data_IF_347880560946
#
_entry.id   IF_347880560946
#
_cell.length_a   1.000
_cell.length_b   1.000
_cell.length_c   1.000
_cell.angle_alpha   90.00
_cell.angle_beta   90.00
_cell.angle_gamma   90.00
#
_symmetry.space_group_name_H-M   'P 1'
#
loop_
_entity.id
_entity.type
_entity.pdbx_description
1 polymer ?
#
# COMPACT_ATOMS: atom_id res chain seq x y z
N UNK A 1 14.73 5.87 -40.59
CA UNK A 1 13.33 5.48 -40.26
C UNK A 1 13.35 4.05 -39.79
N UNK A 2 13.85 4.29 -38.69
CA UNK A 2 13.92 3.04 -37.71
C UNK A 2 12.42 2.19 -37.52
N UNK A 3 12.25 1.50 -38.47
CA UNK A 3 10.56 0.09 -37.86
C UNK A 3 11.16 0.25 -36.92
N UNK A 4 10.21 0.74 -35.62
CA UNK A 4 10.18 0.54 -34.19
C UNK A 4 9.16 -1.11 -34.12
N UNK A 5 10.62 -1.72 -33.24
CA UNK A 5 9.88 -3.07 -33.13
C UNK A 5 8.66 -3.35 -32.73
N UNK A 6 7.68 -3.70 -33.30
CA UNK A 6 6.13 -3.84 -32.85
C UNK A 6 6.59 -4.72 -31.67
N UNK A 7 6.14 -4.52 -30.15
CA UNK A 7 6.17 -5.01 -29.15
C UNK A 7 4.71 -5.82 -29.69
N UNK A 8 5.43 -7.56 -29.63
CA UNK A 8 3.78 -8.46 -29.84
C UNK A 8 3.60 -8.89 -28.52
N UNK A 9 2.74 -8.90 -28.26
CA UNK A 9 2.13 -9.55 -27.14
C UNK A 9 1.64 -10.85 -27.23
N UNK A 10 1.86 -11.51 -26.00
CA UNK A 10 1.42 -12.89 -25.79
C UNK A 10 0.15 -13.56 -25.96
N UNK A 11 -0.19 -14.40 -25.83
CA UNK A 11 -1.93 -15.30 -25.49
C UNK A 11 -1.68 -15.25 -23.64
N UNK A 12 -1.08 -14.81 -23.20
CA UNK A 12 -0.74 -15.04 -21.81
C UNK A 12 -0.68 -13.41 -21.27
N UNK A 13 -0.19 -12.43 -22.04
CA UNK A 13 -0.71 -11.04 -21.67
C UNK A 13 -1.95 -11.01 -21.96
N UNK A 14 -2.71 -10.95 -23.19
CA UNK A 14 -3.93 -11.20 -23.25
C UNK A 14 -4.49 -11.81 -22.30
N UNK A 15 -4.69 -13.10 -21.15
CA UNK A 15 -5.31 -13.46 -20.35
C UNK A 15 -4.88 -12.91 -18.58
N UNK A 16 -3.59 -12.19 -18.89
CA UNK A 16 -3.47 -11.25 -18.03
C UNK A 16 -3.91 -10.08 -17.95
N UNK A 17 -3.87 -9.21 -18.65
CA UNK A 17 -4.54 -7.96 -19.36
C UNK A 17 -6.76 -8.38 -18.96
N UNK A 18 -6.64 -9.45 -19.40
CA UNK A 18 -8.47 -9.95 -19.26
C UNK A 18 -8.92 -9.93 -17.75
N UNK A 19 -7.68 -10.75 -16.84
CA UNK A 19 -7.96 -10.97 -15.77
C UNK A 19 -7.36 -9.39 -14.69
N UNK A 20 -6.71 -8.41 -15.13
CA UNK A 20 -6.96 -6.76 -14.75
C UNK A 20 -7.99 -6.43 -14.75
N UNK A 21 -8.51 -6.42 -15.56
CA UNK A 21 -9.88 -5.40 -16.03
C UNK A 21 -11.15 -6.56 -15.19
N UNK A 22 -10.90 -7.49 -14.78
CA UNK A 22 -12.33 -8.29 -14.37
C UNK A 22 -11.96 -8.34 -12.87
N UNK A 23 -10.68 -8.70 -12.57
CA UNK A 23 -10.59 -8.99 -11.09
C UNK A 23 -9.16 -8.74 -10.02
N UNK A 24 -8.69 -7.47 -10.98
CA UNK A 24 -7.56 -6.75 -10.42
C UNK A 24 -7.14 -5.74 -10.29
N UNK A 25 -8.73 -4.78 -11.01
CA UNK A 25 -8.64 -3.55 -10.95
C UNK A 25 -8.07 -2.40 -8.98
N UNK A 26 -7.16 -1.54 -9.47
CA UNK A 26 -7.17 -1.13 -8.30
C UNK A 26 -8.04 -0.66 -7.71
N UNK A 27 -8.17 -0.29 -6.30
CA UNK A 27 -9.31 0.23 -5.26
C UNK A 27 -8.79 1.83 -4.94
N UNK A 28 -7.45 2.34 -5.30
CA UNK A 28 -7.40 3.66 -4.56
C UNK A 28 -6.88 3.99 -6.32
N UNK A 29 -6.90 5.52 -5.73
CA UNK A 29 -7.71 6.51 -5.35
C UNK A 29 -9.33 5.99 -5.58
N UNK A 30 -9.52 6.74 -4.51
CA UNK A 30 -11.17 6.29 -4.26
C UNK A 30 -12.11 7.20 -5.26
N UNK A 31 -13.01 6.32 -5.84
CA UNK A 31 -13.98 6.61 -6.85
C UNK A 31 -13.28 6.55 -8.22
N UNK A 32 -11.99 6.14 -8.62
CA UNK A 32 -11.24 5.74 -9.81
C UNK A 32 -11.66 4.64 -10.27
N UNK A 33 -12.65 3.81 -10.40
CA UNK A 33 -13.01 2.43 -11.05
C UNK A 33 -13.38 2.62 -12.34
N UNK A 34 -13.94 3.73 -12.77
CA UNK A 34 -14.14 3.61 -14.27
C UNK A 34 -12.61 4.29 -14.64
N UNK A 35 -11.90 5.00 -14.43
CA UNK A 35 -10.78 5.32 -14.93
C UNK A 35 -9.85 4.25 -14.69
N UNK A 36 -9.44 3.15 -14.12
CA UNK A 36 -9.18 1.77 -13.80
C UNK A 36 -9.83 0.58 -15.19
N UNK A 37 -11.13 0.65 -15.17
CA UNK A 37 -11.98 -0.40 -15.89
C UNK A 37 -11.74 -0.14 -17.55
N UNK A 38 -11.66 1.49 -17.79
CA UNK A 38 -11.73 1.94 -19.03
C UNK A 38 -11.08 2.91 -19.66
N UNK A 39 -10.67 4.36 -19.23
CA UNK A 39 -9.66 5.25 -19.60
C UNK A 39 -8.38 4.75 -19.38
N UNK A 40 -7.72 3.94 -18.47
CA UNK A 40 -6.52 3.91 -18.28
C UNK A 40 -5.92 2.69 -19.12
N UNK A 41 -7.01 2.01 -19.43
CA UNK A 41 -6.47 0.77 -20.27
C UNK A 41 -6.28 1.60 -21.84
N UNK A 42 -6.97 2.16 -21.91
CA UNK A 42 -7.34 2.90 -23.42
C UNK A 42 -5.89 4.05 -23.54
N UNK A 43 -5.53 4.53 -22.32
CA UNK A 43 -3.98 5.31 -22.38
C UNK A 43 -2.96 4.27 -22.63
N UNK A 44 -2.91 3.15 -22.19
CA UNK A 44 -1.91 2.50 -22.23
C UNK A 44 -1.32 1.62 -23.36
N UNK A 45 -2.58 1.53 -24.43
CA UNK A 45 -2.28 1.36 -26.01
C UNK A 45 -1.31 1.93 -26.21
N UNK A 46 -0.73 3.31 -26.06
CA UNK A 46 0.36 4.06 -26.38
C UNK A 46 1.55 4.03 -25.61
N UNK A 47 1.23 3.99 -24.25
CA UNK A 47 2.45 3.63 -23.21
C UNK A 47 2.58 2.51 -22.73
N UNK A 48 4.33 2.09 -23.74
CA UNK A 48 4.45 0.35 -23.28
C UNK A 48 4.61 0.49 -21.82
N UNK A 49 5.14 1.69 -20.71
CA UNK A 49 5.60 1.34 -19.46
C UNK A 49 4.18 1.18 -18.48
N UNK A 50 2.95 2.26 -19.10
CA UNK A 50 1.73 1.42 -18.45
C UNK A 50 1.24 0.16 -18.66
N UNK A 51 1.57 -0.33 -19.97
CA UNK A 51 0.87 -1.66 -20.28
C UNK A 51 1.42 -2.73 -19.27
N UNK A 52 2.64 -2.68 -19.95
CA UNK A 52 4.05 -3.92 -18.52
C UNK A 52 3.16 -3.10 -17.12
N UNK A 53 2.98 -2.11 -16.94
CA UNK A 53 2.33 -2.20 -15.34
C UNK A 53 1.21 -2.94 -15.12
N UNK A 54 0.13 -2.73 -16.30
CA UNK A 54 -1.39 -3.10 -16.21
C UNK A 54 -1.48 -4.55 -16.45
N UNK A 55 -0.20 -5.14 -17.60
CA UNK A 55 -0.07 -6.73 -17.58
C UNK A 55 0.73 -7.53 -16.27
N UNK A 56 1.81 -6.54 -15.62
CA UNK A 56 2.00 -7.04 -14.30
C UNK A 56 0.84 -7.61 -13.29
N UNK A 57 0.06 -6.25 -12.99
CA UNK A 57 -0.87 -6.48 -11.75
C UNK A 57 -1.87 -7.66 -11.63
N UNK A 58 -2.25 -7.61 -13.35
CA UNK A 58 -3.40 -8.71 -13.83
C UNK A 58 -2.16 -10.17 -13.45
N UNK A 59 -0.66 -10.84 -13.48
CA UNK A 59 0.17 -11.65 -13.77
C UNK A 59 -0.16 -11.85 -12.55
N UNK A 60 0.50 -10.62 -11.45
CA UNK A 60 0.60 -10.66 -10.01
C UNK A 60 -0.63 -10.85 -9.21
N UNK A 61 -1.77 -10.79 -9.56
CA UNK A 61 -2.79 -11.27 -8.98
C UNK A 61 -3.41 -12.81 -9.58
N UNK A 62 -3.19 -12.76 -10.57
CA UNK A 62 -3.22 -14.14 -11.10
C UNK A 62 -2.34 -15.44 -10.41
N UNK A 63 -1.01 -15.30 -10.06
CA UNK A 63 -0.77 -15.93 -9.23
C UNK A 63 -0.99 -16.00 -7.71
N UNK A 64 -1.18 -15.11 -7.24
CA UNK A 64 -1.85 -15.31 -6.14
C UNK A 64 -3.24 -15.69 -5.97
N UNK A 65 -4.34 -15.97 -6.87
CA UNK A 65 -5.40 -16.32 -6.57
C UNK A 65 -5.31 -18.48 -7.49
N UNK A 66 -4.37 -18.27 -8.33
CA UNK A 66 -4.29 -19.47 -9.07
C UNK A 66 -3.25 -20.40 -8.68
N UNK A 67 -2.72 -20.66 -7.45
CA UNK A 67 -1.37 -20.71 -6.92
C UNK A 67 -0.82 -21.86 -7.47
N UNK A 68 -1.17 -22.48 -8.71
CA UNK A 68 -0.90 -24.31 -8.95
C UNK A 68 0.51 -24.46 -9.28
N UNK A 69 1.29 -23.44 -9.68
CA UNK A 69 2.36 -23.82 -10.12
C UNK A 69 3.29 -22.60 -10.26
N UNK A 70 3.43 -21.28 -9.87
CA UNK A 70 4.21 -20.15 -10.02
C UNK A 70 4.25 -19.67 -11.34
N UNK A 71 3.22 -20.13 -12.43
CA UNK A 71 3.33 -20.11 -13.75
C UNK A 71 3.64 -18.89 -13.95
N UNK A 72 2.68 -17.70 -13.39
CA UNK A 72 2.38 -16.09 -13.37
C UNK A 72 3.28 -15.19 -13.00
N UNK A 73 4.20 -15.72 -11.91
CA UNK A 73 5.26 -15.00 -11.34
C UNK A 73 6.19 -14.96 -12.02
N UNK A 74 6.89 -15.32 -12.73
CA UNK A 74 7.99 -14.72 -13.91
C UNK A 74 7.42 -13.75 -14.81
N UNK A 75 6.19 -14.06 -15.09
CA UNK A 75 5.34 -13.10 -16.55
C UNK A 75 5.81 -11.90 -15.48
N UNK A 76 4.90 -12.00 -14.06
CA UNK A 76 4.55 -10.73 -13.71
C UNK A 76 6.04 -9.81 -13.12
N UNK A 77 7.33 -10.35 -12.97
CA UNK A 77 8.34 -9.90 -12.13
C UNK A 77 8.43 -9.19 -14.06
N UNK A 78 8.90 -9.98 -14.86
CA UNK A 78 9.40 -9.34 -16.21
C UNK A 78 8.38 -8.18 -16.64
N UNK A 79 7.11 -7.87 -16.72
CA UNK A 79 6.39 -7.15 -16.84
C UNK A 79 6.70 -6.12 -15.92
N UNK A 80 6.86 -6.48 -15.16
CA UNK A 80 7.44 -5.45 -13.55
C UNK A 80 8.69 -4.52 -14.29
N UNK A 81 9.94 -5.15 -14.60
CA UNK A 81 11.00 -4.97 -14.61
C UNK A 81 11.11 -3.73 -16.14
N UNK A 82 9.93 -4.10 -16.99
CA UNK A 82 10.12 -3.71 -18.19
C UNK A 82 9.22 -2.45 -17.91
N UNK A 83 7.91 -2.41 -17.22
CA UNK A 83 7.50 -1.26 -16.34
C UNK A 83 8.35 0.03 -16.37
N UNK A 84 9.08 -0.43 -15.41
CA UNK A 84 9.78 0.26 -14.02
C UNK A 84 10.97 1.26 -15.65
N UNK A 85 11.98 0.16 -16.14
CA UNK A 85 12.89 0.67 -16.64
C UNK A 85 11.79 1.95 -18.29
N UNK A 86 10.87 1.65 -18.50
CA UNK A 86 10.38 2.43 -19.85
C UNK A 86 9.84 3.27 -18.88
N UNK A 87 9.32 3.53 -17.45
CA UNK A 87 8.91 4.59 -16.96
C UNK A 87 9.50 5.38 -16.49
N UNK A 88 11.39 4.80 -16.09
CA UNK A 88 12.25 5.52 -15.78
C UNK A 88 12.56 6.68 -16.73
N UNK A 89 12.66 5.86 -18.11
CA UNK A 89 12.97 7.15 -19.28
C UNK A 89 12.04 7.83 -19.76
N UNK A 90 10.46 7.48 -19.53
CA UNK A 90 9.07 8.35 -19.91
C UNK A 90 9.15 9.63 -18.57
N UNK A 91 9.96 9.09 -17.50
CA UNK A 91 9.82 10.28 -16.38
C UNK A 91 10.64 11.43 -16.46
N UNK A 92 11.98 11.04 -17.31
CA UNK A 92 13.21 11.77 -17.88
C UNK A 92 12.96 12.77 -19.31
N UNK A 93 12.27 12.52 -19.69
CA UNK A 93 11.51 13.06 -21.18
C UNK A 93 10.93 14.70 -20.79
N UNK A 94 11.32 15.94 -20.99
CA UNK A 94 10.80 17.09 -20.58
C UNK A 94 9.37 17.09 -20.97
N UNK A 95 9.02 17.01 -22.24
CA UNK A 95 7.96 17.40 -22.72
C UNK A 95 6.51 16.75 -22.90
N UNK A 96 6.30 16.26 -21.56
CA UNK A 96 5.15 15.72 -20.94
C UNK A 96 3.79 16.30 -20.81
N UNK A 97 3.00 15.16 -22.27
CA UNK A 97 1.88 15.92 -22.35
C UNK A 97 0.96 15.90 -21.14
N UNK A 98 -0.30 16.42 -20.72
CA UNK A 98 -1.12 16.01 -19.79
C UNK A 98 -1.76 14.79 -20.05
N UNK A 99 -1.89 14.19 -21.03
CA UNK A 99 -2.06 12.42 -20.70
C UNK A 99 -1.39 11.36 -20.79
N UNK A 100 0.22 11.85 -20.98
CA UNK A 100 1.12 11.22 -20.64
C UNK A 100 1.71 11.44 -18.79
N UNK A 101 0.93 12.53 -18.30
CA UNK A 101 1.07 12.85 -16.67
C UNK A 101 -0.08 11.65 -15.90
N UNK A 102 -1.20 11.49 -16.61
CA UNK A 102 -2.03 10.34 -16.16
C UNK A 102 -1.55 9.24 -16.60
N UNK A 103 -0.86 8.78 -17.65
CA UNK A 103 -0.36 7.58 -17.91
C UNK A 103 0.81 7.36 -16.90
N UNK A 104 1.67 8.47 -16.75
CA UNK A 104 2.85 8.10 -15.51
C UNK A 104 2.20 7.80 -13.99
N UNK A 105 1.26 8.64 -13.71
CA UNK A 105 0.76 8.38 -12.28
C UNK A 105 -0.07 6.94 -12.24
N UNK A 106 -0.75 6.35 -13.16
CA UNK A 106 -1.30 5.22 -13.14
C UNK A 106 -0.25 4.51 -13.07
N UNK A 107 0.57 4.09 -13.80
CA UNK A 107 1.48 3.25 -14.14
C UNK A 107 2.78 2.94 -12.41
N UNK A 108 2.86 4.47 -11.68
CA UNK A 108 2.84 4.55 -10.40
C UNK A 108 2.27 3.56 -9.33
N UNK A 109 0.71 4.05 -9.49
CA UNK A 109 -0.29 3.32 -8.62
C UNK A 109 0.00 1.78 -9.11
N UNK A 110 0.12 1.28 -10.31
CA UNK A 110 -0.69 -0.02 -10.57
C UNK A 110 0.91 -0.73 -9.97
N UNK A 111 2.11 -0.14 -10.16
CA UNK A 111 3.35 -0.64 -9.51
C UNK A 111 3.74 -0.82 -7.96
N UNK A 112 3.03 0.47 -7.59
CA UNK A 112 2.54 0.08 -6.03
C UNK A 112 1.81 -0.70 -5.30
N UNK A 113 0.89 -1.10 -6.33
CA UNK A 113 -0.23 -2.66 -6.09
C UNK A 113 0.42 -3.51 -5.76
N UNK A 114 1.34 -3.68 -7.08
CA UNK A 114 2.12 -4.82 -7.39
C UNK A 114 2.80 -5.33 -6.29
N UNK A 115 3.68 -4.03 -5.54
CA UNK A 115 4.64 -4.21 -4.44
C UNK A 115 3.87 -5.10 -3.54
N UNK A 116 2.72 -5.34 -3.02
CA UNK A 116 2.01 -6.15 -2.43
C UNK A 116 2.13 -7.22 -2.58
N UNK A 117 2.53 -7.95 -3.41
CA UNK A 117 2.67 -9.74 -4.16
C UNK A 117 4.29 -10.09 -3.65
N UNK A 118 5.13 -8.91 -3.09
CA UNK A 118 6.47 -9.09 -3.11
C UNK A 118 6.85 -9.22 -1.71
N UNK A 119 7.45 -10.59 -1.39
CA UNK A 119 8.26 -10.38 -0.04
C UNK A 119 8.94 -9.78 0.56
N UNK A 120 9.70 -9.11 -0.36
CA UNK A 120 10.50 -7.84 0.62
C UNK A 120 9.92 -6.41 -0.29
N UNK A 121 8.75 -6.43 -0.83
CA UNK A 121 8.21 -5.23 -1.40
C UNK A 121 7.99 -4.16 -0.70
N UNK A 122 8.48 -3.50 0.47
CA UNK A 122 8.08 -2.47 0.90
C UNK A 122 9.08 -1.57 0.68
N UNK A 123 10.32 -1.68 -0.01
CA UNK A 123 11.26 -0.82 0.01
C UNK A 123 10.77 0.14 -1.40
N UNK A 124 10.47 -1.02 -2.00
CA UNK A 124 9.40 -0.73 -3.07
C UNK A 124 8.33 0.13 -3.24
N UNK A 125 7.56 -0.36 -2.23
CA UNK A 125 6.19 0.00 -1.81
C UNK A 125 6.20 2.26 -1.71
N UNK A 126 7.66 2.45 -0.28
CA UNK A 126 8.10 3.38 -0.32
C UNK A 126 8.22 4.87 -0.84
N UNK A 127 9.21 3.94 -2.06
CA UNK A 127 9.73 4.27 -3.71
C UNK A 127 8.51 4.62 -4.40
N UNK A 128 7.87 3.65 -4.62
CA UNK A 128 6.69 4.25 -5.31
C UNK A 128 5.07 4.90 -5.38
N UNK A 129 5.15 5.20 -4.02
CA UNK A 129 4.31 5.59 -3.27
C UNK A 129 4.29 7.16 -3.32
N UNK A 130 6.04 7.26 -2.78
CA UNK A 130 6.64 9.02 -3.34
C UNK A 130 6.75 9.61 -5.00
N UNK A 131 6.55 8.16 -5.52
CA UNK A 131 7.02 8.74 -6.94
C UNK A 131 4.84 8.50 -7.34
N UNK A 132 4.08 8.17 -6.79
CA UNK A 132 2.41 8.52 -6.85
C UNK A 132 2.29 10.37 -6.63
N UNK A 133 2.93 10.50 -5.36
CA UNK A 133 2.86 11.96 -5.06
C UNK A 133 3.80 12.95 -6.11
N UNK A 134 5.09 12.74 -6.21
CA UNK A 134 5.78 13.62 -6.88
C UNK A 134 4.93 14.11 -8.33
N UNK A 135 4.18 12.69 -9.20
CA UNK A 135 3.67 12.89 -10.28
C UNK A 135 2.43 13.97 -10.14
N UNK A 136 1.50 13.10 -8.83
CA UNK A 136 0.27 14.19 -8.57
C UNK A 136 0.85 15.64 -8.45
N UNK A 137 1.35 15.97 -8.07
CA UNK A 137 1.77 17.36 -7.85
C UNK A 137 2.45 17.76 -9.27
N UNK A 138 3.37 17.14 -9.85
CA UNK A 138 3.46 17.61 -10.69
C UNK A 138 2.77 18.54 -11.87
N UNK A 139 1.55 17.21 -11.73
CA UNK A 139 0.51 17.44 -12.82
C UNK A 139 -0.49 17.98 -12.76
N UNK A 140 -0.41 18.68 -11.18
CA UNK A 140 -1.71 19.53 -11.06
C UNK A 140 -2.43 20.53 -11.29
N UNK A 141 -1.88 21.32 -12.31
CA UNK A 141 -2.28 22.69 -12.65
C UNK A 141 -2.40 22.31 -13.87
N UNK A 142 -2.67 21.18 -14.45
CA UNK A 142 -3.32 20.65 -15.71
C UNK A 142 -4.67 19.84 -15.73
N UNK A 143 -5.21 20.61 -14.27
CA UNK A 143 -6.95 20.69 -14.25
C UNK A 143 -7.04 19.03 -14.05
N UNK A 144 -6.54 17.72 -13.98
CA UNK A 144 -6.75 16.36 -14.26
C UNK A 144 -6.89 15.23 -13.56
N UNK A 145 -5.93 15.42 -11.92
CA UNK A 145 -5.72 14.55 -11.30
C UNK A 145 -6.02 15.14 -9.40
N UNK A 146 -7.15 14.14 -9.37
CA UNK A 146 -7.74 14.36 -7.41
C UNK A 146 -6.72 13.18 -7.46
N UNK A 147 -5.59 12.89 -7.10
CA UNK A 147 -4.98 12.01 -6.44
C UNK A 147 -3.83 12.28 -5.00
N UNK A 148 -4.26 12.82 -4.47
CA UNK A 148 -3.34 13.43 -3.26
C UNK A 148 -4.45 12.72 -1.57
N UNK A 149 -2.93 12.12 -1.17
CA UNK A 149 -4.00 11.80 0.17
C UNK A 149 -4.72 12.56 0.55
N UNK A 150 -6.00 12.32 1.11
CA UNK A 150 -7.05 12.66 1.71
C UNK A 150 -8.00 13.68 0.86
N UNK A 151 -7.18 14.14 -0.70
CA UNK A 151 -8.96 14.55 -1.13
C UNK A 151 -9.62 14.02 -1.70
N UNK A 152 -9.62 12.72 -1.46
CA UNK A 152 -10.63 11.54 -2.12
C UNK A 152 -11.37 11.32 -0.43
N UNK A 153 -11.32 11.62 0.85
CA UNK A 153 -11.98 11.57 1.44
C UNK A 153 -13.45 11.75 1.76
N UNK A 154 -13.61 12.99 1.07
CA UNK A 154 -14.99 13.18 0.35
C UNK A 154 -15.66 12.39 -0.20
N UNK A 155 -15.32 11.35 -0.78
CA UNK A 155 -15.97 10.49 -1.27
C UNK A 155 -16.96 9.72 -0.64
N UNK A 156 -16.21 9.38 0.56
CA UNK A 156 -16.73 8.17 1.68
C UNK A 156 -16.68 8.90 2.84
N UNK A 157 -17.75 9.95 2.90
CA UNK A 157 -17.57 11.17 4.07
C UNK A 157 -18.42 10.45 5.41
N UNK A 158 -19.81 9.76 4.70
CA UNK A 158 -20.69 9.50 5.24
C UNK A 158 -20.02 7.87 5.76
N UNK A 159 -19.39 7.05 5.66
CA UNK A 159 -18.66 5.98 5.66
C UNK A 159 -17.43 5.90 6.96
N UNK A 160 -16.98 7.58 6.56
CA UNK A 160 -16.04 7.77 7.57
C UNK A 160 -17.03 7.82 9.38
N UNK A 161 -17.75 8.75 8.82
CA UNK A 161 -18.91 9.22 10.18
C UNK A 161 -19.25 7.62 11.01
N UNK A 162 -19.40 6.85 9.91
CA UNK A 162 -19.94 5.60 10.79
C UNK A 162 -18.99 4.15 11.23
N UNK A 163 -17.89 5.21 11.68
CA UNK A 163 -16.64 4.14 11.45
C UNK A 163 -17.01 3.34 13.10
N UNK A 164 -16.50 1.64 13.10
CA UNK A 164 -16.73 1.11 14.54
C UNK A 164 -15.39 1.38 15.60
N UNK A 165 -16.02 1.78 16.60
CA UNK A 165 -15.23 2.38 17.99
C UNK A 165 -13.84 0.89 18.11
N UNK A 166 -12.90 1.49 18.30
CA UNK A 166 -11.81 0.51 18.71
C UNK A 166 -11.64 0.41 19.88
N UNK A 167 -11.29 -1.12 20.46
CA UNK A 167 -10.76 -1.22 21.89
C UNK A 167 -10.14 -0.53 22.45
N UNK A 168 -10.52 0.35 23.06
CA UNK A 168 -9.55 0.93 23.52
C UNK A 168 -8.30 0.98 24.72
N UNK A 169 -8.89 -0.24 25.46
CA UNK A 169 -7.05 -0.95 26.06
C UNK A 169 -6.19 -1.66 24.70
N UNK A 170 -6.79 -2.00 23.80
CA UNK A 170 -5.68 -2.28 22.62
C UNK A 170 -5.11 -1.05 22.00
N UNK A 171 -5.76 -0.07 21.63
CA UNK A 171 -5.12 1.19 21.62
C UNK A 171 -3.79 2.21 22.41
N UNK A 172 -4.61 1.94 23.48
CA UNK A 172 -3.41 2.49 24.53
C UNK A 172 -2.47 1.26 24.65
N UNK A 173 -2.21 0.48 24.70
CA UNK A 173 -1.05 -0.93 24.56
C UNK A 173 -0.51 -0.28 23.00
N UNK A 174 -1.02 -0.13 22.34
CA UNK A 174 -0.29 0.51 21.27
C UNK A 174 0.57 1.81 21.29
N UNK A 175 0.07 2.83 21.80
CA UNK A 175 0.43 4.19 22.66
C UNK A 175 1.86 3.81 23.47
N UNK A 176 1.78 2.87 24.32
CA UNK A 176 2.47 2.81 25.45
C UNK A 176 3.70 2.00 24.83
N UNK A 177 3.41 0.76 24.04
CA UNK A 177 4.51 0.02 23.31
C UNK A 177 5.57 1.28 22.37
N UNK A 178 4.62 2.22 21.69
CA UNK A 178 5.45 3.15 20.48
C UNK A 178 6.36 3.95 21.83
N UNK A 179 5.84 4.33 22.64
CA UNK A 179 6.49 5.44 23.69
C UNK A 179 8.02 5.01 23.88
N UNK A 180 8.41 3.98 23.88
CA UNK A 180 9.17 2.84 24.57
C UNK A 180 10.70 3.23 23.24
N UNK A 181 10.09 3.94 21.96
CA UNK A 181 10.95 3.99 21.48
C UNK A 181 11.66 5.39 21.19
N UNK A 182 11.17 6.23 22.38
CA UNK A 182 11.42 7.51 22.21
C UNK A 182 12.85 7.89 22.75
N UNK A 183 13.73 7.59 23.43
CA UNK A 183 15.05 7.48 23.50
C UNK A 183 15.92 7.05 22.21
N UNK A 184 15.62 6.62 21.48
CA UNK A 184 16.14 5.96 19.92
C UNK A 184 16.31 6.97 19.42
N UNK A 185 15.11 7.65 19.17
CA UNK A 185 14.73 9.15 18.21
C UNK A 185 16.02 9.86 17.84
N UNK A 186 17.02 10.08 17.13
CA UNK A 186 18.53 10.41 17.15
C UNK A 186 17.73 11.58 15.18
N UNK A 187 17.31 11.72 14.75
CA UNK A 187 16.49 12.73 13.79
C UNK A 187 15.43 12.91 13.54
N UNK A 188 15.52 14.52 13.07
CA UNK A 188 13.63 15.28 12.77
C UNK A 188 13.08 14.34 11.81
N UNK A 189 13.07 13.65 10.76
CA UNK A 189 12.39 12.48 10.34
C UNK A 189 11.93 11.84 11.02
N UNK A 190 12.94 11.00 12.21
CA UNK A 190 12.36 9.92 13.04
C UNK A 190 11.21 10.05 14.16
N UNK A 191 10.94 11.25 14.33
CA UNK A 191 10.96 12.04 15.23
C UNK A 191 9.04 12.58 15.04
N UNK A 192 9.53 13.38 13.51
CA UNK A 192 8.19 13.34 12.88
C UNK A 192 7.37 12.21 12.23
N UNK A 193 7.73 11.23 12.08
CA UNK A 193 7.19 9.95 11.66
C UNK A 193 6.76 9.39 12.71
N UNK A 194 7.41 9.09 13.96
CA UNK A 194 6.99 8.93 15.23
C UNK A 194 5.72 9.76 16.15
N UNK A 195 5.44 10.88 15.56
CA UNK A 195 4.46 11.43 16.29
C UNK A 195 3.97 11.40 15.16
N UNK A 196 3.96 11.37 13.82
CA UNK A 196 2.60 10.81 12.94
C UNK A 196 1.80 8.98 13.59
N UNK A 197 2.48 8.42 13.70
CA UNK A 197 2.25 7.38 14.32
C UNK A 197 1.30 7.46 15.25
N UNK A 198 2.33 8.24 16.67
CA UNK A 198 1.82 8.30 17.76
C UNK A 198 0.34 9.19 17.33
N UNK A 199 0.03 9.88 16.95
CA UNK A 199 -1.36 11.15 16.52
C UNK A 199 -2.39 9.84 15.87
N UNK A 200 -2.22 8.66 15.52
CA UNK A 200 -3.08 7.85 14.63
C UNK A 200 -3.82 7.06 15.50
N UNK A 201 -2.71 6.52 16.72
CA UNK A 201 -3.71 5.99 17.58
C UNK A 201 -4.31 6.65 18.58
N UNK A 202 -3.88 7.83 18.99
CA UNK A 202 -4.07 9.22 19.72
C UNK A 202 -5.98 9.46 18.96
N UNK A 203 -5.60 9.49 17.63
CA UNK A 203 -6.88 10.14 16.78
C UNK A 203 -8.03 8.67 16.80
N UNK A 204 -7.47 7.63 16.67
CA UNK A 204 -8.72 6.29 17.25
C UNK A 204 -8.83 6.16 18.28
N UNK A 205 -8.35 7.05 19.50
CA UNK A 205 -8.93 6.85 21.11
C UNK A 205 -9.99 7.97 21.17
N UNK A 206 -10.01 8.74 20.16
CA UNK A 206 -10.84 10.12 20.08
C UNK A 206 -12.13 9.76 19.50
N UNK A 207 -11.98 9.26 18.02
CA UNK A 207 -12.65 8.73 16.75
C UNK A 207 -11.84 7.66 16.08
N UNK A 208 -12.53 6.71 15.88
CA UNK A 208 -11.77 6.03 14.45
C UNK A 208 -12.16 6.81 12.92
N UNK A 209 -12.59 7.96 13.24
CA UNK A 209 -12.60 8.72 11.97
C UNK A 209 -11.13 9.64 11.89
N UNK A 210 -11.17 9.95 13.41
CA UNK A 210 -9.57 10.72 13.62
C UNK A 210 -8.66 9.66 13.08
N UNK A 211 -8.48 9.28 13.50
CA UNK A 211 -7.33 8.11 13.74
C UNK A 211 -7.42 7.50 12.34
N UNK A 212 -8.15 7.52 11.43
CA UNK A 212 -7.63 6.85 9.85
C UNK A 212 -7.93 8.54 9.26
N UNK A 213 -7.80 9.45 9.27
CA UNK A 213 -7.74 10.81 8.80
C UNK A 213 -6.08 11.09 8.94
N UNK A 214 -5.56 10.63 10.17
CA UNK A 214 -4.47 10.81 10.42
C UNK A 214 -3.33 9.77 9.98
N UNK A 215 -3.53 8.56 10.15
CA UNK A 215 -3.39 7.38 8.81
C UNK A 215 -3.18 7.89 7.43
N UNK A 216 -4.02 8.82 6.93
CA UNK A 216 -3.82 9.31 5.80
C UNK A 216 -3.09 10.18 5.49
N UNK A 217 -2.53 11.01 6.18
CA UNK A 217 -2.21 12.23 6.53
C UNK A 217 -0.48 11.59 6.78
N UNK A 218 0.17 10.14 7.60
CA UNK A 218 1.07 9.75 7.26
C UNK A 218 1.98 10.03 6.29
N UNK A 219 1.36 9.88 4.96
CA UNK A 219 1.41 9.78 3.33
C UNK A 219 2.75 10.79 3.12
N UNK A 220 2.23 12.10 3.99
CA UNK A 220 3.40 13.50 3.79
C UNK A 220 4.30 13.07 4.26
N UNK A 221 4.88 11.94 5.22
CA UNK A 221 6.44 12.16 5.39
C UNK A 221 6.93 11.33 4.51
N UNK A 222 5.99 10.92 2.76
CA UNK A 222 7.47 10.69 1.91
C UNK A 222 7.15 11.62 0.93
N UNK A 223 7.16 13.11 1.12
CA UNK A 223 7.09 13.92 0.38
C UNK A 223 8.46 14.81 0.36
N UNK A 224 9.33 15.16 1.29
CA UNK A 224 10.67 15.32 1.24
C UNK A 224 11.17 14.87 1.38
N UNK A 225 12.80 15.05 0.66
CA UNK A 225 13.98 14.57 0.14
C UNK A 225 14.64 13.85 1.34
N UNK A 226 14.64 14.50 2.69
CA UNK A 226 15.22 14.04 4.14
C UNK A 226 14.59 13.34 4.39
N UNK A 227 12.89 13.46 4.68
CA UNK A 227 12.17 12.13 5.29
C UNK A 227 12.28 10.78 4.24
N UNK A 228 12.07 11.08 2.95
CA UNK A 228 12.43 9.96 2.23
C UNK A 228 13.72 8.84 2.45
N UNK A 229 14.65 9.70 1.82
CA UNK A 229 16.05 9.36 2.59
C UNK A 229 16.53 8.35 3.85
N UNK A 230 15.76 9.11 4.85
CA UNK A 230 15.74 8.61 6.32
C UNK A 230 14.85 7.37 6.36
N UNK A 231 13.58 6.90 5.64
CA UNK A 231 12.42 6.18 5.45
C UNK A 231 13.01 4.79 4.77
N UNK A 232 14.04 5.33 3.52
CA UNK A 232 14.34 4.11 2.75
C UNK A 232 15.77 3.60 3.13
N UNK A 233 16.15 4.23 4.66
CA UNK A 233 17.75 3.99 5.00
C UNK A 233 17.55 2.80 5.80
N UNK A 234 17.83 1.22 5.71
CA UNK A 234 17.35 0.08 5.69
C UNK A 234 18.81 -0.03 7.37
N UNK A 235 19.88 0.93 7.03
CA UNK A 235 20.84 0.74 8.38
C UNK A 235 20.00 1.65 9.34
N UNK A 236 19.08 2.70 9.26
CA UNK A 236 18.57 3.43 10.12
C UNK A 236 17.39 2.29 11.20
N UNK A 237 18.08 1.56 11.93
CA UNK A 237 17.47 0.71 13.13
C UNK A 237 15.99 1.32 13.70
N UNK A 238 16.25 2.34 13.90
CA UNK A 238 15.05 3.04 14.78
C UNK A 238 13.89 3.48 13.81
N UNK A 239 14.21 3.65 12.45
CA UNK A 239 13.50 4.38 11.77
C UNK A 239 12.53 2.79 10.77
N UNK A 240 13.37 1.47 11.02
CA UNK A 240 13.00 0.27 10.61
C UNK A 240 11.92 -0.14 12.20
N UNK A 241 11.96 0.11 13.37
CA UNK A 241 11.03 0.25 14.10
C UNK A 241 9.42 1.06 14.07
N UNK A 242 10.15 2.07 13.73
CA UNK A 242 8.96 2.85 13.00
C UNK A 242 8.14 2.05 12.27
N UNK A 243 8.74 2.15 11.07
CA UNK A 243 8.10 1.54 9.94
C UNK A 243 7.32 0.28 10.39
N UNK A 244 7.51 -0.76 11.75
CA UNK A 244 7.26 -1.69 11.74
C UNK A 244 5.35 -1.29 11.85
N UNK A 245 5.80 -0.13 12.97
CA UNK A 245 4.62 0.29 13.32
C UNK A 245 3.58 0.61 12.21
N UNK A 246 3.61 1.49 11.78
CA UNK A 246 3.10 1.72 10.37
C UNK A 246 2.39 0.53 9.89
N UNK A 247 3.21 -0.51 9.43
CA UNK A 247 2.84 -1.75 9.11
C UNK A 247 1.43 -2.05 9.59
N UNK A 248 1.65 -2.29 10.77
CA UNK A 248 0.82 -2.35 11.80
C UNK A 248 -0.22 -1.84 12.01
N UNK A 249 -0.41 -0.49 11.78
CA UNK A 249 -1.47 0.51 11.94
C UNK A 249 -2.57 0.03 10.57
N UNK A 250 -1.61 -0.09 9.37
CA UNK A 250 -2.32 -0.05 7.95
C UNK A 250 -2.96 -1.50 8.41
N UNK A 251 -2.20 -2.58 8.65
CA UNK A 251 -2.59 -4.25 9.13
C UNK A 251 -3.64 -3.71 9.43
N UNK A 252 -4.38 -3.01 11.15
CA UNK A 252 -5.42 -2.48 12.04
C UNK A 252 -6.28 -2.27 11.72
N UNK A 253 -6.47 -1.43 10.60
CA UNK A 253 -7.52 -0.52 9.99
C UNK A 253 -8.12 -1.05 8.88
N UNK A 254 -7.90 -2.50 8.47
CA UNK A 254 -8.73 -3.20 7.54
C UNK A 254 -10.09 -3.89 7.95
N UNK A 255 -10.48 -4.00 8.90
CA UNK A 255 -12.01 -4.07 9.53
C UNK A 255 -12.57 -2.55 9.58
N UNK A 256 -11.71 -1.51 9.63
CA UNK A 256 -12.21 0.07 9.92
C UNK A 256 -12.68 0.29 8.67
N UNK A 257 -11.69 -0.02 7.93
CA UNK A 257 -11.43 0.51 6.19
C UNK A 257 -11.87 0.08 5.02
N UNK A 258 -13.15 -0.58 5.27
CA UNK A 258 -13.57 -1.34 3.46
C UNK A 258 -13.68 -0.92 2.27
N UNK A 259 -13.06 0.49 2.20
CA UNK A 259 -12.70 0.96 1.07
C UNK A 259 -11.04 1.23 0.48
N UNK A 260 -10.47 0.92 1.74
CA UNK A 260 -9.21 0.40 1.63
C UNK A 260 -8.91 -1.16 1.59
N UNK A 261 -9.64 -1.82 2.17
CA UNK A 261 -9.79 -3.00 1.86
C UNK A 261 -10.66 -3.61 1.73
N UNK A 262 -11.55 -3.67 -0.20
CA UNK A 262 -12.33 -4.21 -0.23
C UNK A 262 -13.24 -5.39 0.22
N UNK A 263 -14.10 -6.14 -0.17
CA UNK A 263 -14.83 -7.14 -0.09
C UNK A 263 -14.36 -7.98 -0.28
N UNK A 264 -14.11 -7.72 -2.16
CA UNK A 264 -13.53 -8.57 -3.03
C UNK A 264 -11.83 -9.34 -2.11
N UNK A 265 -12.18 -10.43 -1.40
CA UNK A 265 -11.48 -11.46 -0.38
C UNK A 265 -10.00 -11.65 -0.81
N UNK A 266 -9.92 -11.81 -2.01
CA UNK A 266 -8.54 -12.23 -3.06
C UNK A 266 -7.33 -10.80 -2.43
N UNK A 267 -7.67 -9.82 -3.04
CA UNK A 267 -7.15 -8.58 -3.28
C UNK A 267 -6.83 -8.03 -1.13
N UNK A 268 -8.50 -8.28 -0.34
CA UNK A 268 -7.54 -7.70 1.00
C UNK A 268 -6.82 -9.22 1.28
N UNK A 269 -7.40 -10.42 1.42
CA UNK A 269 -6.21 -11.29 2.15
C UNK A 269 -4.82 -10.98 1.90
N UNK A 270 -4.38 -10.77 0.04
CA UNK A 270 -3.03 -10.48 0.05
C UNK A 270 -2.23 -9.51 0.16
N UNK A 271 -3.49 -7.90 0.14
CA UNK A 271 -2.78 -7.33 0.88
C UNK A 271 -2.37 -7.70 2.84
N UNK A 272 -2.91 -8.21 3.21
CA UNK A 272 -2.68 -8.59 4.70
C UNK A 272 -1.91 -9.64 4.84
N UNK A 273 -1.59 -10.46 4.42
CA UNK A 273 -0.28 -11.39 4.04
C UNK A 273 0.62 -10.54 3.69
N UNK A 274 0.94 -9.56 2.49
CA UNK A 274 2.04 -8.86 2.36
C UNK A 274 2.55 -7.48 3.42
N UNK A 275 1.30 -7.20 4.04
CA UNK A 275 1.73 -6.54 5.30
C UNK A 275 2.71 -7.47 6.41
N UNK A 276 1.77 -8.44 6.60
CA UNK A 276 2.33 -9.83 7.50
C UNK A 276 4.23 -10.07 7.14
N UNK A 277 4.47 -10.20 5.82
CA UNK A 277 5.46 -10.44 5.12
C UNK A 277 6.52 -9.50 5.44
N UNK A 278 6.37 -8.72 5.25
CA UNK A 278 7.20 -7.55 5.31
C UNK A 278 7.48 -6.64 6.81
N UNK A 279 6.27 -6.83 7.49
CA UNK A 279 6.78 -7.19 9.11
C UNK A 279 8.09 -8.40 9.72
N UNK A 280 7.30 -9.61 9.34
CA UNK A 280 8.40 -10.32 9.27
C UNK A 280 9.86 -10.62 9.04
N UNK A 281 9.99 -9.78 7.67
CA UNK A 281 11.27 -9.79 7.14
C UNK A 281 11.66 -8.04 8.19
N UNK A 282 11.13 -6.98 8.67
CA UNK A 282 11.91 -6.08 9.46
C UNK A 282 12.02 -6.75 10.42
N UNK A 283 11.23 -7.90 11.26
CA UNK A 283 11.74 -8.17 12.98
C UNK A 283 12.47 -9.04 12.28
N UNK A 284 12.94 -10.37 11.31
CA UNK A 284 14.10 -11.03 10.87
C UNK A 284 15.57 -10.42 10.70
N UNK A 285 15.39 -9.04 10.17
CA UNK A 285 16.51 -8.12 10.30
C UNK A 285 16.84 -7.72 10.94
N UNK A 286 15.81 -7.36 12.55
CA UNK A 286 16.23 -6.87 13.25
C UNK A 286 17.59 -7.18 14.70
N UNK A 287 18.27 -6.49 15.06
CA UNK A 287 19.00 -7.11 16.59
C UNK A 287 17.98 -7.39 17.07
N UNK A 288 18.55 -8.84 17.62
CA UNK A 288 18.22 -9.33 19.40
C UNK A 288 17.49 -8.25 20.47
N UNK A 289 18.29 -7.42 20.58
CA UNK A 289 18.26 -6.36 21.89
C UNK A 289 17.54 -4.93 20.91
N UNK A 290 17.15 -4.74 19.77
CA UNK A 290 15.78 -3.92 19.22
C UNK A 290 14.70 -4.77 19.28
N UNK A 291 14.00 -5.92 19.02
CA UNK A 291 13.28 -6.89 19.22
C UNK A 291 12.62 -6.28 20.52
N UNK A 292 12.72 -6.25 21.51
CA UNK A 292 12.14 -5.82 22.94
C UNK A 292 10.96 -5.08 22.57
N UNK A 293 11.34 -3.76 21.84
CA UNK A 293 10.29 -2.73 21.53
C UNK A 293 9.43 -2.93 20.21
N UNK A 294 9.47 -4.00 20.03
CA UNK A 294 8.44 -4.62 18.89
C UNK A 294 7.69 -5.69 19.61
N UNK A 295 7.53 -6.22 20.96
CA UNK A 295 6.90 -7.24 21.31
C UNK A 295 5.36 -7.16 21.21
N UNK A 296 5.26 -5.65 21.60
CA UNK A 296 3.40 -5.90 21.44
C UNK A 296 2.65 -5.58 20.29
N UNK A 297 3.63 -4.99 18.85
CA UNK A 297 3.20 -4.71 17.52
C UNK A 297 3.51 -6.60 16.92
N UNK A 298 4.37 -7.38 17.55
CA UNK A 298 4.31 -8.28 16.94
C UNK A 298 3.86 -9.51 17.41
N UNK A 299 3.19 -9.57 18.63
CA UNK A 299 2.23 -10.12 19.57
C UNK A 299 0.78 -9.82 19.04
N UNK A 300 0.71 -8.81 18.35
CA UNK A 300 -0.77 -8.37 17.39
C UNK A 300 -0.91 -9.62 16.09
N UNK A 301 0.32 -9.10 15.29
CA UNK A 301 0.26 -10.51 14.43
C UNK A 301 0.07 -11.79 13.97
N UNK A 302 0.79 -11.91 15.02
CA UNK A 302 0.69 -13.33 15.94
C UNK A 302 -0.71 -13.94 16.64
N UNK A 303 -1.25 -13.52 16.82
CA UNK A 303 -3.00 -13.19 17.84
C UNK A 303 -3.96 -13.30 16.39
N UNK A 304 -3.50 -12.31 15.47
CA UNK A 304 -4.22 -12.36 14.39
C UNK A 304 -4.26 -13.86 13.56
N UNK A 305 -2.97 -14.29 13.47
CA UNK A 305 -2.56 -15.54 13.04
C UNK A 305 -3.27 -16.69 13.61
N UNK A 306 -3.48 -16.62 14.92
CA UNK A 306 -3.96 -17.52 15.97
C UNK A 306 -5.71 -17.74 15.56
N UNK A 307 -5.86 -16.47 15.85
CA UNK A 307 -7.70 -16.26 15.67
C UNK A 307 -7.99 -16.68 14.27
N UNK A 308 -7.19 -16.60 13.14
CA UNK A 308 -7.56 -17.04 11.41
C UNK A 308 -7.49 -18.62 11.65
N UNK A 309 -6.24 -18.65 12.32
CA UNK A 309 -6.11 -20.73 12.16
C UNK A 309 -7.17 -21.58 12.63
N UNK A 310 -7.08 -20.74 14.08
CA UNK A 310 -8.15 -21.93 14.89
C UNK A 310 -9.99 -21.91 14.16
N UNK A 311 -10.09 -20.69 13.61
CA UNK A 311 -11.41 -20.65 13.00
C UNK A 311 -11.14 -21.57 11.60
N UNK A 312 -11.80 -22.90 11.69
CA UNK A 312 -12.17 -23.87 10.39
C UNK A 312 -13.04 -23.29 9.31
N UNK A 313 -12.10 -23.58 8.18
CA UNK A 313 -12.81 -22.77 7.11
C UNK A 313 -12.70 -21.31 6.40
N UNK A 314 -11.66 -20.77 5.59
CA UNK A 314 -12.09 -19.32 4.68
C UNK A 314 -11.86 -18.17 5.76
N UNK A 315 -11.45 -18.48 7.16
CA UNK A 315 -12.03 -17.51 7.83
C UNK A 315 -10.64 -15.96 7.40
N UNK A 316 -11.16 -15.17 6.92
CA UNK A 316 -10.47 -13.92 6.58
C UNK A 316 -9.52 -13.44 7.58
N UNK A 317 -9.04 -12.48 7.10
CA UNK A 317 -7.94 -11.65 8.08
C UNK A 317 -8.74 -10.63 8.69
N UNK A 318 -9.62 -9.74 8.32
CA UNK A 318 -10.82 -8.72 8.72
C UNK A 318 -12.00 -9.34 10.21
N UNK A 319 -11.84 -11.11 10.04
CA UNK A 319 -12.60 -11.53 10.85
C UNK A 319 -11.63 -11.44 11.99
N UNK A 320 -10.50 -12.17 12.36
CA UNK A 320 -9.79 -11.72 13.30
C UNK A 320 -9.22 -10.70 13.60
N UNK A 321 -9.17 -9.46 12.70
CA UNK A 321 -8.90 -8.11 13.31
C UNK A 321 -10.08 -7.32 13.75
N UNK A 322 -11.34 -7.71 13.17
CA UNK A 322 -12.38 -7.52 13.93
C UNK A 322 -12.55 -7.48 15.80
N UNK A 323 -12.15 -9.16 16.14
CA UNK A 323 -12.19 -9.39 17.32
C UNK A 323 -10.86 -8.98 17.99
N UNK A 324 -9.80 -8.49 17.35
CA UNK A 324 -8.68 -8.01 18.19
C UNK A 324 -8.99 -6.47 18.44
N UNK A 325 -9.41 -5.54 17.81
CA UNK A 325 -9.50 -3.92 17.80
C UNK A 325 -11.01 -3.44 17.48
N UNK A 326 -12.00 -3.91 17.18
CA UNK A 326 -13.47 -3.47 17.36
C UNK A 326 -14.48 -3.68 18.18
N UNK A 327 -14.76 -2.93 19.13
CA UNK A 327 -15.61 -2.89 20.28
C UNK A 327 -17.10 -2.46 19.57
N UNK A 328 -17.82 -3.17 19.73
CA UNK A 328 -19.47 -3.65 18.91
C UNK A 328 -20.37 -2.08 18.77
N UNK A 329 -19.54 -0.63 18.81
CA UNK A 329 -20.36 0.15 18.84
C UNK A 329 -19.83 0.90 17.99
N UNK A 330 -21.23 1.55 16.90
CA UNK A 330 -20.07 2.79 16.21
C UNK A 330 -19.71 4.61 17.08
N UNK A 331 -19.00 4.74 16.67
CA UNK A 331 -18.21 6.14 17.05
C UNK A 331 -18.99 7.10 17.11
#
# INVERSE_FOLDING_TARGET
MDAGSMQCFSMQDLQCFHHYLHAALPHLPLGSGRLWGEDIPQLAYCRPYLMHALLGLGAFHLNAVCSEDGIFRQNALDHRIRALRSLKQAISNTTVEVSDGIAILAACYALTFQSIYLANGIDDYILLVRGCYLTTTAFRHHGSITALPGQHLHLIAQELENMPKPKAQMIRAGIGSLQQIIPLLQSTPELEFYKGIEAVFAGLLECSRVGYERFISLYDAWTTQESFETLKDNNNLTMRLLLFFYILESFMFAPFAPWDFPDDVPISEHRLNGMLEWSNSIWADLPEGLRSYLQWPKSIFDRAKLIKADRTGRSLWKDALRILFIDGETC
#
